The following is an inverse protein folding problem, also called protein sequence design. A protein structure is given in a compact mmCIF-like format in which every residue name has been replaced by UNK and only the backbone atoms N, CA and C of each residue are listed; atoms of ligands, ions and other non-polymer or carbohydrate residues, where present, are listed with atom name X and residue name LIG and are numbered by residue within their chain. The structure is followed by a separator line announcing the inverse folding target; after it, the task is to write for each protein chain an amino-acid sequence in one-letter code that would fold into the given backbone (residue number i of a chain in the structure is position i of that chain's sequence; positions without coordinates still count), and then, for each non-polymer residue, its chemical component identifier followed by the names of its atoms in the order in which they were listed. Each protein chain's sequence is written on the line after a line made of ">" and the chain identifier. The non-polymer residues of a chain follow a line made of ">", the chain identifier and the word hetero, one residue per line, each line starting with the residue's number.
data_IF_439277197443
#
_entry.id   IF_439277197443
#
_cell.length_a   1.000
_cell.length_b   1.000
_cell.length_c   1.000
_cell.angle_alpha   90.00
_cell.angle_beta   90.00
_cell.angle_gamma   90.00
#
_symmetry.space_group_name_H-M   'P 1'
#
loop_
_entity.id
_entity.type
_entity.pdbx_description
1 polymer ?
#
# COMPACT_ATOMS: atom_id res chain seq x y z
N UNK A 1 -39.03 -15.10 19.03
CA UNK A 1 -37.43 -14.68 18.88
C UNK A 1 -36.11 -14.61 18.02
N UNK A 2 -36.13 -13.76 17.74
CA UNK A 2 -35.66 -13.44 16.75
C UNK A 2 -34.39 -13.85 16.55
N UNK A 3 -33.66 -14.31 15.90
CA UNK A 3 -32.24 -14.45 16.05
C UNK A 3 -31.29 -13.55 14.86
N UNK A 4 -30.77 -12.16 15.69
CA UNK A 4 -30.40 -11.91 14.86
C UNK A 4 -28.30 -12.28 13.88
N UNK A 5 -28.71 -12.71 13.51
CA UNK A 5 -26.95 -13.07 12.59
C UNK A 5 -26.50 -11.94 12.56
N UNK A 6 -25.15 -11.83 12.96
CA UNK A 6 -24.63 -10.49 13.09
C UNK A 6 -23.73 -10.89 11.34
N UNK A 7 -23.50 -9.64 10.81
CA UNK A 7 -22.87 -10.31 9.68
C UNK A 7 -21.73 -10.14 9.90
N UNK A 8 -20.79 -11.43 9.37
CA UNK A 8 -19.84 -11.65 9.01
C UNK A 8 -18.75 -10.44 8.83
N UNK A 9 -18.23 -10.07 9.60
CA UNK A 9 -17.01 -8.85 9.40
C UNK A 9 -15.98 -9.25 8.41
N UNK A 10 -15.79 -9.20 7.40
CA UNK A 10 -14.66 -10.03 6.54
C UNK A 10 -12.80 -9.77 7.26
N UNK A 11 -12.83 -10.88 8.30
CA UNK A 11 -11.54 -10.51 8.94
C UNK A 11 -10.85 -10.47 7.82
N UNK A 12 -9.87 -9.31 7.60
CA UNK A 12 -8.77 -8.88 6.96
C UNK A 12 -7.58 -9.60 7.84
N UNK A 13 -7.18 -10.48 6.73
CA UNK A 13 -5.58 -11.25 7.56
C UNK A 13 -4.81 -9.69 6.68
N UNK A 14 -4.67 -8.46 7.15
CA UNK A 14 -3.25 -7.44 6.64
C UNK A 14 -2.01 -7.94 7.67
N UNK A 15 -1.01 -8.61 6.90
CA UNK A 15 -0.03 -8.71 7.78
C UNK A 15 0.72 -7.24 7.54
N UNK A 16 0.75 -6.75 9.02
CA UNK A 16 1.32 -5.45 9.36
C UNK A 16 2.91 -5.39 9.36
N UNK A 17 3.34 -5.61 8.40
CA UNK A 17 4.98 -5.52 7.79
C UNK A 17 5.93 -4.15 8.72
N UNK A 18 6.74 -4.47 9.32
CA UNK A 18 7.61 -2.75 9.56
C UNK A 18 7.84 -2.28 8.41
N UNK A 19 8.56 -1.44 8.58
CA UNK A 19 8.93 -0.26 7.34
C UNK A 19 9.85 -0.62 6.95
N UNK A 20 11.27 -1.51 8.25
CA UNK A 20 12.62 -1.83 7.84
C UNK A 20 12.09 -2.84 6.53
N UNK A 21 11.36 -4.25 6.51
CA UNK A 21 10.92 -5.30 5.98
C UNK A 21 10.62 -4.72 4.68
N UNK A 22 10.11 -3.31 4.28
CA UNK A 22 9.57 -2.42 3.42
C UNK A 22 11.09 -2.13 3.07
N UNK A 23 11.60 -2.01 3.24
CA UNK A 23 13.29 -1.41 3.32
C UNK A 23 14.31 -2.90 2.92
N UNK A 24 13.62 -3.44 3.26
CA UNK A 24 14.68 -4.66 3.21
C UNK A 24 14.68 -5.49 1.15
N UNK A 25 13.46 -4.83 1.78
CA UNK A 25 12.28 -5.59 0.11
C UNK A 25 13.18 -4.72 -1.18
N UNK A 26 13.25 -3.66 -1.01
CA UNK A 26 13.55 -2.99 -1.59
C UNK A 26 15.24 -2.96 -2.04
N UNK A 27 16.08 -3.46 -0.84
CA UNK A 27 17.48 -3.89 -1.03
C UNK A 27 17.47 -5.28 -1.50
N UNK A 28 16.88 -5.79 -1.85
CA UNK A 28 16.80 -6.83 -2.64
C UNK A 28 17.27 -7.19 -4.23
N UNK A 29 17.18 -5.96 -4.36
CA UNK A 29 17.89 -5.14 -5.49
C UNK A 29 19.08 -4.71 -5.27
N UNK A 30 20.72 -5.46 -5.20
CA UNK A 30 21.84 -4.46 -4.44
C UNK A 30 22.72 -4.23 -6.09
N UNK A 31 23.14 -3.29 -5.92
CA UNK A 31 23.78 -2.40 -7.06
C UNK A 31 25.40 -2.40 -6.65
N UNK A 32 25.82 -2.70 -5.75
CA UNK A 32 27.00 -3.16 -5.10
C UNK A 32 27.88 -4.77 -5.15
N UNK A 33 29.00 -4.91 -5.98
CA UNK A 33 29.59 -4.05 -6.80
C UNK A 33 29.31 -4.36 -8.04
N UNK A 34 28.34 -5.17 -8.32
CA UNK A 34 27.43 -5.49 -9.57
C UNK A 34 26.45 -5.72 -9.56
N UNK A 35 24.86 -4.87 -10.03
CA UNK A 35 23.67 -5.42 -9.67
C UNK A 35 23.44 -6.66 -9.70
N UNK A 36 22.54 -7.08 -8.27
CA UNK A 36 22.75 -8.37 -8.43
C UNK A 36 20.92 -8.93 -7.27
N UNK A 37 19.95 -9.31 -8.38
CA UNK A 37 18.98 -9.33 -7.83
C UNK A 37 18.75 -10.46 -7.30
N UNK A 38 18.57 -10.65 -5.38
CA UNK A 38 18.22 -11.81 -4.95
C UNK A 38 16.56 -12.39 -5.16
N UNK A 39 16.01 -11.38 -5.71
CA UNK A 39 14.69 -12.68 -6.11
C UNK A 39 14.54 -12.63 -7.68
N UNK A 40 15.43 -13.10 -8.02
CA UNK A 40 15.64 -13.82 -9.15
C UNK A 40 14.97 -15.00 -9.85
N UNK A 41 14.28 -15.83 -8.93
CA UNK A 41 13.60 -16.86 -9.36
C UNK A 41 12.21 -16.74 -8.20
N UNK A 42 11.19 -17.56 -8.78
CA UNK A 42 9.70 -17.65 -7.84
C UNK A 42 10.18 -18.25 -6.97
N UNK A 43 10.51 -19.20 -6.98
CA UNK A 43 11.18 -19.23 -5.52
C UNK A 43 12.08 -18.87 -3.97
N UNK A 44 12.97 -17.79 -5.26
CA UNK A 44 13.58 -17.08 -4.34
C UNK A 44 12.48 -16.27 -3.57
N UNK A 45 11.38 -15.61 -4.69
CA UNK A 45 10.69 -14.18 -4.07
C UNK A 45 9.82 -15.32 -2.78
N UNK A 46 9.59 -16.04 -3.06
CA UNK A 46 8.57 -16.58 -2.16
C UNK A 46 8.88 -17.11 -0.81
N UNK A 47 10.65 -17.77 -1.08
CA UNK A 47 11.03 -17.89 -0.18
C UNK A 47 11.39 -16.59 0.87
N UNK A 48 11.78 -15.83 0.22
CA UNK A 48 11.98 -14.20 0.64
C UNK A 48 10.76 -13.72 1.71
N UNK A 49 9.43 -13.75 0.82
CA UNK A 49 8.74 -12.99 1.35
C UNK A 49 8.20 -14.34 2.95
N UNK A 50 8.65 -15.84 2.86
CA UNK A 50 7.92 -16.48 4.09
C UNK A 50 9.01 -16.15 5.03
N UNK A 51 10.49 -16.06 4.79
CA UNK A 51 11.71 -15.58 5.91
C UNK A 51 11.27 -14.34 6.30
N UNK A 52 10.32 -13.69 6.10
CA UNK A 52 10.06 -12.04 6.95
C UNK A 52 8.59 -11.85 7.14
N UNK A 53 7.72 -12.83 7.64
CA UNK A 53 6.69 -13.12 8.13
C UNK A 53 5.82 -12.37 7.21
N UNK A 54 5.62 -12.44 6.14
CA UNK A 54 5.09 -11.77 4.72
C UNK A 54 3.94 -12.31 4.58
N UNK A 55 3.85 -14.06 4.90
CA UNK A 55 3.17 -14.68 3.90
C UNK A 55 3.78 -16.18 4.71
N UNK A 56 2.63 -17.12 5.29
CA UNK A 56 3.37 -18.75 6.04
C UNK A 56 3.94 -19.46 4.65
N UNK A 57 4.42 -20.31 5.87
CA UNK A 57 5.41 -21.46 4.95
C UNK A 57 4.61 -22.17 4.54
N UNK A 58 3.32 -23.09 4.70
CA UNK A 58 2.27 -23.80 4.17
C UNK A 58 2.01 -23.24 3.15
N UNK A 59 1.53 -21.92 3.02
CA UNK A 59 0.80 -21.16 1.53
C UNK A 59 2.58 -21.32 0.58
N UNK A 60 2.89 -20.80 0.83
CA UNK A 60 4.60 -21.04 0.35
C UNK A 60 4.87 -22.40 -0.59
N UNK A 61 4.60 -23.13 0.24
CA UNK A 61 4.55 -24.90 -0.19
C UNK A 61 3.41 -25.28 -1.34
N UNK A 62 2.07 -24.69 -0.84
CA UNK A 62 1.43 -24.83 -1.81
C UNK A 62 1.39 -24.33 -3.47
N UNK A 63 1.92 -22.98 -2.87
CA UNK A 63 2.35 -22.10 -4.38
C UNK A 63 3.17 -22.48 -5.11
N UNK A 64 4.41 -23.27 -4.43
CA UNK A 64 5.64 -23.69 -4.91
C UNK A 64 5.26 -24.73 -6.27
N UNK A 65 4.17 -26.07 -5.14
CA UNK A 65 4.05 -26.81 -6.24
C UNK A 65 2.23 -26.40 -7.07
N UNK A 66 2.02 -25.40 -7.30
CA UNK A 66 1.42 -25.05 -8.01
C UNK A 66 1.88 -24.75 -9.57
N UNK A 67 3.27 -23.86 -9.14
CA UNK A 67 4.00 -23.55 -10.11
C UNK A 67 4.85 -24.70 -10.41
N UNK A 68 4.67 -25.57 -10.26
CA UNK A 68 5.07 -27.26 -10.80
C UNK A 68 4.07 -27.05 -12.20
N UNK A 69 2.97 -27.25 -11.70
CA UNK A 69 2.42 -27.52 -12.70
C UNK A 69 1.40 -26.05 -14.09
N UNK A 70 2.05 -25.14 -13.40
CA UNK A 70 1.98 -23.97 -13.90
C UNK A 70 3.05 -22.96 -13.91
N UNK A 71 4.18 -22.88 -14.27
CA UNK A 71 5.42 -22.21 -14.54
C UNK A 71 5.01 -20.87 -14.46
N UNK A 72 4.06 -20.47 -15.84
CA UNK A 72 4.07 -19.12 -16.34
C UNK A 72 3.18 -18.31 -15.15
N UNK A 73 2.75 -18.84 -13.98
CA UNK A 73 2.08 -18.01 -12.59
C UNK A 73 3.28 -17.92 -11.95
N UNK A 74 4.09 -18.46 -11.89
CA UNK A 74 5.43 -17.88 -10.84
C UNK A 74 6.24 -16.80 -11.53
N UNK A 75 6.30 -16.51 -12.30
CA UNK A 75 7.12 -15.73 -13.64
C UNK A 75 6.08 -14.81 -13.01
N UNK A 76 4.76 -14.10 -13.14
CA UNK A 76 3.88 -13.34 -13.67
C UNK A 76 3.94 -12.60 -12.24
N UNK A 77 3.92 -13.74 -10.69
CA UNK A 77 3.96 -13.30 -9.58
C UNK A 77 5.31 -12.15 -9.56
N UNK A 78 6.14 -13.04 -9.98
CA UNK A 78 8.04 -12.03 -10.04
C UNK A 78 7.96 -11.27 -10.77
N UNK A 79 7.31 -10.72 -11.35
CA UNK A 79 7.20 -9.80 -12.39
C UNK A 79 6.12 -8.67 -11.76
N UNK A 80 5.45 -9.03 -10.89
CA UNK A 80 4.55 -8.06 -9.89
C UNK A 80 5.36 -7.84 -9.20
N UNK A 81 5.99 -8.46 -7.72
CA UNK A 81 7.20 -8.16 -7.11
C UNK A 81 8.31 -7.36 -7.64
N UNK A 82 8.77 -7.88 -8.28
CA UNK A 82 9.49 -6.45 -9.30
C UNK A 82 9.34 -5.21 -9.45
N UNK A 83 7.70 -5.10 -10.40
CA UNK A 83 6.96 -3.94 -10.22
C UNK A 83 6.95 -2.91 -8.69
N UNK A 84 6.69 -3.63 -7.58
CA UNK A 84 6.01 -2.96 -6.57
C UNK A 84 7.27 -2.54 -5.88
N UNK A 85 8.67 -3.47 -6.38
CA UNK A 85 9.70 -2.96 -5.46
C UNK A 85 10.69 -2.01 -6.06
N UNK A 86 10.13 -1.83 -7.62
CA UNK A 86 10.39 -0.85 -8.70
C UNK A 86 9.61 0.33 -8.18
N UNK A 87 8.84 0.43 -7.85
CA UNK A 87 7.69 1.81 -7.42
C UNK A 87 8.25 2.28 -6.10
N UNK A 88 8.78 1.19 -5.26
CA UNK A 88 8.75 1.65 -3.80
C UNK A 88 10.08 2.20 -3.79
N UNK A 89 11.28 1.62 -4.18
CA UNK A 89 12.20 2.32 -5.06
C UNK A 89 12.29 3.83 -5.41
N UNK A 90 11.47 4.26 -6.20
CA UNK A 90 11.25 5.47 -6.62
C UNK A 90 10.78 6.36 -5.67
N UNK A 91 10.20 6.22 -4.66
CA UNK A 91 9.45 6.40 -3.64
C UNK A 91 10.64 6.56 -2.73
N UNK A 92 11.42 5.62 -2.65
CA UNK A 92 12.28 6.02 -1.38
C UNK A 92 13.23 7.55 -1.59
N UNK A 93 13.79 6.95 -3.26
CA UNK A 93 14.45 7.62 -3.84
C UNK A 93 14.25 9.17 -3.83
N UNK A 94 12.76 9.90 -4.38
CA UNK A 94 12.36 11.12 -4.12
C UNK A 94 12.30 11.31 -2.83
N UNK A 95 12.62 10.45 -1.62
CA UNK A 95 12.09 11.11 -0.32
C UNK A 95 13.57 11.62 0.14
N UNK A 96 14.37 10.75 -0.10
CA UNK A 96 16.18 11.14 0.04
C UNK A 96 16.51 12.27 -0.98
N UNK A 97 15.98 12.23 -1.93
CA UNK A 97 16.25 13.52 -2.90
C UNK A 97 15.56 14.78 -2.83
N UNK A 98 14.63 14.89 -0.97
CA UNK A 98 13.77 16.01 -0.68
C UNK A 98 12.40 16.22 -1.83
N UNK A 99 12.37 15.22 -2.81
CA UNK A 99 11.43 15.86 -3.61
C UNK A 99 9.76 14.94 -3.78
N UNK A 100 9.07 15.15 -4.28
CA UNK A 100 7.55 14.50 -4.73
C UNK A 100 7.76 13.44 -5.41
N UNK A 101 7.75 12.54 -5.22
CA UNK A 101 7.50 10.66 -5.73
C UNK A 101 6.80 10.94 -7.01
N UNK A 102 6.95 9.62 -8.17
CA UNK A 102 6.17 9.86 -9.18
C UNK A 102 5.28 9.48 -8.96
N UNK A 103 4.11 10.57 -9.71
CA UNK A 103 2.44 9.70 -9.20
C UNK A 103 2.11 8.11 -10.13
N UNK A 104 3.34 7.31 -11.19
CA UNK A 104 3.16 6.38 -11.11
C UNK A 104 3.68 5.26 -9.80
N UNK A 105 4.49 5.40 -9.50
CA UNK A 105 5.06 5.03 -8.12
C UNK A 105 3.99 4.83 -7.20
N UNK A 106 3.57 6.23 -6.99
CA UNK A 106 2.39 6.08 -5.83
C UNK A 106 1.49 5.26 -6.57
N UNK A 107 1.03 5.28 -7.84
CA UNK A 107 0.14 4.55 -8.17
C UNK A 107 0.10 3.41 -7.96
N UNK A 108 1.44 2.64 -8.35
CA UNK A 108 1.51 0.86 -8.43
C UNK A 108 1.46 0.83 -6.64
N UNK A 109 2.43 1.29 -5.81
CA UNK A 109 1.78 1.03 -4.42
C UNK A 109 0.88 0.88 -3.81
N UNK A 110 -0.10 2.39 -4.29
CA UNK A 110 -1.74 1.97 -4.05
C UNK A 110 -2.38 0.69 -4.34
N UNK A 111 -2.20 0.49 -5.77
CA UNK A 111 -2.62 -0.74 -6.59
C UNK A 111 -2.17 -2.27 -5.67
N UNK A 112 -0.91 -2.08 -5.12
CA UNK A 112 -0.80 -3.24 -4.25
C UNK A 112 -1.35 -3.07 -3.17
N UNK A 113 -1.52 -2.22 -2.41
CA UNK A 113 -2.20 -2.06 -0.93
C UNK A 113 -3.56 -2.14 -1.24
N UNK A 114 -4.42 -1.54 -2.27
CA UNK A 114 -5.35 -1.85 -2.51
C UNK A 114 -6.23 -3.26 -2.52
N UNK A 115 -5.85 -4.46 -3.15
CA UNK A 115 -5.71 -5.50 -2.66
C UNK A 115 -6.88 -5.61 -1.24
N UNK A 116 -5.84 -4.89 -0.34
CA UNK A 116 -6.01 -5.24 1.18
C UNK A 116 -6.94 -4.33 2.04
N UNK A 117 -7.28 -3.17 1.34
CA UNK A 117 -8.00 -1.99 2.06
C UNK A 117 -8.64 -1.21 0.74
N UNK A 118 -10.25 -1.71 1.43
CA UNK A 118 -11.37 0.23 0.70
C UNK A 118 -11.15 0.83 2.00
N UNK A 119 -10.63 1.81 1.35
CA UNK A 119 -10.90 3.76 2.46
C UNK A 119 -11.78 3.65 2.07
N UNK A 120 -12.91 4.12 2.40
CA UNK A 120 -14.05 4.99 1.88
C UNK A 120 -14.16 6.44 2.38
N UNK A 121 -13.22 7.26 1.59
CA UNK A 121 -13.18 8.67 2.03
C UNK A 121 -14.60 9.35 1.81
N UNK A 122 -15.29 9.48 2.90
CA UNK A 122 -16.27 9.80 3.29
C UNK A 122 -15.73 11.63 3.56
N UNK A 123 -16.65 12.25 2.35
CA UNK A 123 -16.32 13.86 2.15
C UNK A 123 -17.35 14.17 3.47
N UNK A 124 -16.91 14.67 4.72
CA UNK A 124 -17.48 15.41 5.33
C UNK A 124 -17.65 17.15 5.34
N UNK A 125 -18.45 17.41 4.11
CA UNK A 125 -19.04 18.64 3.98
C UNK A 125 -20.14 19.14 5.49
N UNK A 126 -19.23 19.82 6.05
CA UNK A 126 -19.49 20.67 7.23
C UNK A 126 -20.37 21.56 6.61
N UNK A 127 -21.40 21.81 6.01
CA UNK A 127 -22.47 22.33 5.69
C UNK A 127 -22.93 23.54 7.55
N UNK A 128 -22.06 24.35 7.34
CA UNK A 128 -22.46 25.04 8.48
C UNK A 128 -23.93 25.95 7.85
N UNK A 129 -24.76 25.40 8.93
CA UNK A 129 -26.21 25.96 9.02
C UNK A 129 -25.83 26.53 9.76
N UNK A 130 -25.99 28.29 8.64
CA UNK A 130 -26.49 29.58 9.63
C UNK A 130 -27.57 29.38 10.07
N UNK A 131 -28.06 29.27 11.37
CA UNK A 131 -28.87 29.18 12.72
C UNK A 131 -28.73 30.95 12.96
N UNK A 132 -30.09 31.64 12.58
CA UNK A 132 -30.92 32.64 13.42
C UNK A 132 -30.34 33.38 14.49
N UNK A 133 -29.93 34.83 13.92
CA UNK A 133 -29.64 36.03 14.80
C UNK A 133 -30.18 35.90 16.59
N UNK A 134 -29.70 36.88 17.25
CA UNK A 134 -29.23 38.40 17.31
C UNK A 134 -28.67 38.91 18.72
N UNK A 135 -27.73 39.66 17.98
CA UNK A 135 -26.65 40.22 18.80
C UNK A 135 -25.49 40.92 18.09
N UNK A 136 -25.50 42.37 18.00
CA UNK A 136 -24.10 43.44 17.90
C UNK A 136 -24.10 43.46 16.38
N UNK A 137 -25.09 44.37 15.94
CA UNK A 137 -24.40 45.84 15.09
C UNK A 137 -23.39 46.25 16.08
N UNK A 138 -22.15 46.98 14.79
CA UNK A 138 -21.39 47.63 14.74
C UNK A 138 -21.00 48.48 13.64
N UNK A 139 -20.45 49.78 13.86
CA UNK A 139 -20.63 50.09 12.35
C UNK A 139 -19.66 50.53 11.39
N UNK A 140 -20.38 50.86 10.28
CA UNK A 140 -19.49 51.02 9.33
C UNK A 140 -18.83 52.29 9.11
N UNK A 141 -17.80 53.18 9.11
CA UNK A 141 -16.94 53.86 9.31
C UNK A 141 -17.39 54.27 8.10
N UNK A 142 -17.95 55.92 7.60
CA UNK A 142 -18.34 56.59 6.37
C UNK A 142 -16.58 57.40 6.18
N UNK A 143 -16.17 57.12 4.71
CA UNK A 143 -15.11 57.86 4.52
C UNK A 143 -15.79 59.10 2.77
N UNK A 144 -15.65 60.15 2.81
CA UNK A 144 -16.44 60.41 1.59
C UNK A 144 -15.02 60.88 0.81
N UNK A 145 -15.15 60.85 -0.83
CA UNK A 145 -14.77 61.64 -1.14
C UNK A 145 -15.27 61.91 -2.75
#
# INVERSE_FOLDING_TARGET
>A
MSNVSAPLMPMQQGHLAPLQTGLDFVNTLDFWPVPHDHLDSPQAALEWLASHDLMHREARDDMLHQFEHAPAAGWQLLSRLHRIREAMRGVVEASVARRAPDPADLGEVNRAMRTHYIYELLTIATRATRSTEPWRAWPRASHAR
#
